data_IF_994275255443
#
_entry.id   IF_994275255443
#
_cell.length_a   1.000
_cell.length_b   1.000
_cell.length_c   1.000
_cell.angle_alpha   90.00
_cell.angle_beta   90.00
_cell.angle_gamma   90.00
#
_symmetry.space_group_name_H-M   'P 1'
#
loop_
_entity.id
_entity.type
_entity.pdbx_description
1 polymer ?
#
# COMPACT_ATOMS: atom_id res chain seq x y z
N UNK A 1 4.05 21.83 14.10
CA UNK A 1 3.76 21.73 12.44
C UNK A 1 4.43 20.75 11.76
N UNK A 2 4.36 19.16 11.50
CA UNK A 2 5.35 18.69 10.84
C UNK A 2 5.95 18.88 9.76
N UNK A 3 6.63 19.31 9.51
CA UNK A 3 7.07 19.85 7.99
C UNK A 3 6.62 18.77 7.37
N UNK A 4 5.99 18.61 5.88
CA UNK A 4 5.24 17.84 5.16
C UNK A 4 7.00 17.45 3.96
N UNK A 5 7.97 16.55 4.07
CA UNK A 5 8.64 15.89 3.22
C UNK A 5 8.54 16.78 1.61
N UNK A 6 8.84 17.70 1.34
CA UNK A 6 9.09 18.08 0.07
C UNK A 6 10.12 17.12 -0.74
N UNK A 7 9.20 16.84 -2.37
CA UNK A 7 10.41 16.35 -3.54
C UNK A 7 11.68 17.13 -3.51
N UNK A 8 12.49 16.69 -3.59
CA UNK A 8 14.08 17.37 -3.64
C UNK A 8 15.14 16.51 -3.92
N UNK A 9 16.35 17.17 -4.80
CA UNK A 9 16.93 16.14 -5.35
C UNK A 9 18.00 15.07 -4.32
N UNK A 10 18.28 15.68 -2.80
CA UNK A 10 18.84 15.28 -2.08
C UNK A 10 18.40 14.01 -1.30
N UNK A 11 16.72 13.96 -1.65
CA UNK A 11 15.86 13.21 -1.08
C UNK A 11 16.02 12.08 -2.31
N UNK A 12 15.90 11.96 -2.92
CA UNK A 12 15.94 10.73 -4.20
C UNK A 12 16.23 9.53 -3.69
N UNK A 13 15.77 8.38 -3.15
CA UNK A 13 15.71 7.31 -2.82
C UNK A 13 16.48 6.16 -4.12
N UNK A 14 17.48 5.67 -3.68
CA UNK A 14 17.98 5.28 -5.20
C UNK A 14 16.91 3.73 -5.08
N UNK A 15 16.98 3.76 -6.85
CA UNK A 15 15.66 2.59 -7.21
C UNK A 15 16.00 0.98 -6.82
N UNK A 16 17.91 0.78 -6.98
CA UNK A 16 18.25 -0.43 -7.23
C UNK A 16 18.52 -0.98 -5.85
N UNK A 17 18.08 -2.10 -5.35
CA UNK A 17 18.17 -3.21 -4.58
C UNK A 17 17.44 -2.40 -3.26
N UNK A 18 16.34 -1.62 -3.17
CA UNK A 18 15.23 -1.08 -2.13
C UNK A 18 13.95 -1.94 -2.74
N UNK A 19 13.31 -1.46 -1.41
CA UNK A 19 12.28 -1.92 -1.63
C UNK A 19 11.07 -1.55 -1.92
N UNK A 20 9.99 -2.02 -2.41
CA UNK A 20 8.88 -0.85 -2.93
C UNK A 20 7.49 -1.15 -2.36
N UNK A 21 6.91 -0.53 -1.98
CA UNK A 21 5.40 -0.60 -1.22
C UNK A 21 4.28 -0.69 -1.97
N UNK A 22 3.47 -1.19 -2.00
CA UNK A 22 2.26 -1.60 -2.69
C UNK A 22 1.12 -1.48 -1.97
N UNK A 23 0.57 -0.54 -2.39
CA UNK A 23 -1.31 -0.87 -1.59
C UNK A 23 -2.04 -1.90 -2.60
N UNK A 24 -2.78 -2.22 -1.55
CA UNK A 24 -3.85 -3.47 -2.30
C UNK A 24 -5.08 -3.64 -1.28
N UNK A 25 -6.09 -3.80 -2.33
CA UNK A 25 -7.27 -3.69 -1.17
C UNK A 25 -7.57 -5.62 -1.71
N UNK A 26 -8.68 -5.81 -0.72
CA UNK A 26 -9.55 -7.56 -1.06
C UNK A 26 -9.97 -7.54 -1.97
N UNK A 27 -9.75 -8.35 -2.79
CA UNK A 27 -10.33 -8.30 -4.59
C UNK A 27 -9.79 -7.35 -5.21
N UNK A 28 -8.85 -6.94 -5.42
CA UNK A 28 -8.18 -6.18 -6.66
C UNK A 28 -7.43 -6.95 -7.38
N UNK A 29 -7.90 -6.31 -8.95
CA UNK A 29 -7.05 -7.39 -9.67
C UNK A 29 -5.38 -7.63 -9.52
N UNK A 30 -5.00 -8.77 -9.95
CA UNK A 30 -3.51 -9.24 -9.45
C UNK A 30 -2.62 -8.04 -10.98
N UNK A 31 -3.54 -7.11 -11.43
CA UNK A 31 -2.39 -6.37 -12.42
C UNK A 31 -1.44 -5.54 -11.45
N UNK A 32 -1.66 -5.18 -9.98
CA UNK A 32 -1.32 -4.19 -9.36
C UNK A 32 0.45 -4.90 -8.85
N UNK A 33 -0.34 -6.34 -7.82
CA UNK A 33 0.58 -6.93 -7.37
C UNK A 33 1.87 -7.96 -8.80
N UNK A 34 1.28 -7.75 -10.11
CA UNK A 34 2.33 -8.24 -11.13
C UNK A 34 3.20 -7.28 -11.59
N UNK A 35 2.56 -6.18 -11.40
CA UNK A 35 3.14 -5.03 -12.01
C UNK A 35 4.41 -4.92 -11.32
N UNK A 36 3.98 -4.42 -9.93
CA UNK A 36 4.84 -4.24 -8.69
C UNK A 36 5.80 -5.72 -8.75
N UNK A 37 5.92 -6.96 -8.93
CA UNK A 37 6.57 -7.73 -8.90
C UNK A 37 7.75 -8.11 -10.48
N UNK A 38 7.32 -7.37 -11.65
CA UNK A 38 8.12 -7.16 -12.51
C UNK A 38 8.63 -5.95 -12.01
N UNK A 39 8.38 -5.09 -11.77
CA UNK A 39 9.60 -3.65 -11.37
C UNK A 39 10.71 -3.99 -10.06
N UNK A 40 10.25 -4.72 -8.92
CA UNK A 40 11.26 -5.74 -8.26
C UNK A 40 12.03 -6.45 -8.97
N UNK A 41 11.58 -6.84 -9.68
CA UNK A 41 12.47 -8.04 -10.30
C UNK A 41 13.47 -7.38 -10.79
N UNK A 42 13.31 -6.20 -11.83
CA UNK A 42 14.13 -5.34 -12.73
C UNK A 42 14.95 -4.53 -11.62
N UNK A 43 14.51 -4.36 -11.05
CA UNK A 43 15.38 -3.34 -9.88
C UNK A 43 16.47 -4.09 -8.39
N UNK A 44 16.02 -5.48 -8.64
CA UNK A 44 16.46 -6.05 -7.33
C UNK A 44 15.87 -5.76 -6.14
N UNK A 45 14.88 -5.34 -6.04
CA UNK A 45 14.24 -5.16 -4.68
C UNK A 45 13.19 -6.17 -4.15
N UNK A 46 12.49 -6.15 -3.19
CA UNK A 46 11.76 -6.82 -2.79
C UNK A 46 10.32 -5.80 -2.44
N UNK A 47 9.41 -6.62 -1.94
CA UNK A 47 7.77 -5.97 -2.19
C UNK A 47 7.15 -5.98 -0.95
N UNK A 48 6.62 -4.73 -0.25
CA UNK A 48 5.94 -4.83 0.96
C UNK A 48 4.51 -4.44 0.29
N UNK A 49 3.36 -5.47 0.71
CA UNK A 49 2.51 -4.85 0.65
C UNK A 49 1.54 -4.60 1.79
N UNK A 50 1.06 -3.62 1.66
CA UNK A 50 -0.02 -2.76 2.62
C UNK A 50 -1.24 -2.47 2.54
N UNK A 51 -2.20 -3.08 3.00
CA UNK A 51 -3.63 -2.81 3.47
C UNK A 51 -4.03 -2.13 4.15
N UNK A 52 -4.29 -0.92 4.51
CA UNK A 52 -5.35 0.48 5.29
C UNK A 52 -6.42 -0.21 5.08
N UNK A 53 -7.02 -0.82 6.27
CA UNK A 53 -8.41 -1.00 6.55
C UNK A 53 -9.14 0.19 7.25
N UNK A 54 -9.94 1.38 6.65
CA UNK A 54 -10.18 2.25 7.08
C UNK A 54 -11.68 2.05 7.70
N UNK A 55 -11.86 0.59 8.45
CA UNK A 55 -12.95 0.74 9.75
C UNK A 55 -12.24 0.21 11.01
N UNK A 56 -10.58 0.36 10.75
CA UNK A 56 -9.59 0.84 11.78
C UNK A 56 -8.82 1.68 12.16
N UNK A 57 -8.67 2.00 13.54
CA UNK A 57 -7.84 2.85 13.83
C UNK A 57 -6.38 2.78 14.24
N UNK A 58 -5.36 3.97 14.28
CA UNK A 58 -3.55 3.40 14.70
C UNK A 58 -3.52 3.39 15.61
N UNK A 59 -3.44 2.77 17.12
CA UNK A 59 -3.13 3.03 18.30
C UNK A 59 -1.12 2.97 18.08
N UNK A 60 -0.65 2.06 17.49
CA UNK A 60 0.40 3.08 17.50
C UNK A 60 1.52 2.36 16.18
N UNK A 61 2.39 2.76 15.92
CA UNK A 61 3.40 2.99 14.78
C UNK A 61 4.26 2.34 14.91
N UNK A 62 5.21 1.45 14.71
CA UNK A 62 6.64 0.85 14.98
C UNK A 62 7.79 0.81 13.72
N UNK A 63 8.75 1.02 14.45
CA UNK A 63 10.19 1.57 13.50
C UNK A 63 9.93 0.48 11.81
N UNK A 64 9.61 -0.90 12.05
CA UNK A 64 9.73 -1.56 11.11
C UNK A 64 8.39 -1.82 10.20
N UNK A 65 7.51 -0.79 10.54
CA UNK A 65 6.70 -0.62 9.87
C UNK A 65 5.24 -1.32 10.06
N UNK A 66 5.31 -2.14 11.11
CA UNK A 66 4.01 -2.78 11.74
C UNK A 66 3.30 -2.23 12.58
N UNK A 67 2.02 -1.70 12.97
CA UNK A 67 1.10 -1.41 13.53
C UNK A 67 0.74 -2.00 14.47
N UNK A 68 0.07 -1.27 15.40
CA UNK A 68 -0.88 -1.70 16.35
C UNK A 68 -2.12 -1.06 16.36
N UNK A 69 -3.28 -2.00 15.96
CA UNK A 69 -4.40 -1.12 15.50
C UNK A 69 -5.76 -1.87 16.17
N UNK A 70 -7.00 -0.83 16.61
CA UNK A 70 -8.38 -1.39 17.14
C UNK A 70 -9.36 -1.11 16.29
N UNK A 71 -10.61 -1.64 16.36
CA UNK A 71 -11.98 -1.00 15.47
C UNK A 71 -12.00 0.29 15.97
N UNK A 72 -12.35 0.78 14.72
CA UNK A 72 -12.67 2.44 14.98
C UNK A 72 -14.29 2.51 15.76
N UNK A 73 -15.10 1.20 15.57
CA UNK A 73 -16.37 1.29 15.96
C UNK A 73 -16.11 0.00 17.16
N UNK A 74 -16.17 0.20 18.82
CA UNK A 74 -15.97 -0.67 19.49
C UNK A 74 -16.51 -1.97 19.62
N UNK A 75 -17.91 -1.83 19.50
CA UNK A 75 -18.68 -2.52 19.72
C UNK A 75 -19.93 -3.27 18.65
N UNK A 76 -18.81 -3.66 17.04
CA UNK A 76 -18.54 -4.17 15.98
C UNK A 76 -18.33 -5.62 16.69
N UNK A 77 -19.33 -6.13 16.59
CA UNK A 77 -19.12 -7.79 17.06
C UNK A 77 -18.29 -8.53 15.82
N UNK A 78 -18.13 -8.36 14.80
CA UNK A 78 -18.16 -9.15 13.77
C UNK A 78 -16.83 -8.08 13.05
N UNK A 79 -15.43 -7.39 13.70
CA UNK A 79 -14.43 -7.43 13.20
C UNK A 79 -13.29 -8.84 13.22
N UNK A 80 -13.46 -9.34 12.04
CA UNK A 80 -12.58 -10.36 10.99
C UNK A 80 -11.56 -10.00 10.45
N UNK A 81 -10.84 -8.80 11.04
CA UNK A 81 -9.67 -8.38 9.75
C UNK A 81 -8.29 -9.71 10.58
N UNK A 82 -8.35 -10.44 10.79
CA UNK A 82 -7.29 -11.39 10.93
C UNK A 82 -7.47 -12.45 9.63
N UNK A 83 -8.97 -12.33 9.28
CA UNK A 83 -10.04 -13.67 8.53
C UNK A 83 -9.37 -12.63 6.93
N UNK A 84 -9.60 -11.42 6.64
CA UNK A 84 -9.44 -10.49 5.92
C UNK A 84 -8.18 -10.33 5.80
N UNK A 85 -6.87 -10.65 6.71
CA UNK A 85 -5.07 -10.50 6.24
C UNK A 85 -5.30 -11.69 5.39
N UNK A 86 -5.49 -12.80 5.98
CA UNK A 86 -5.43 -14.54 5.84
C UNK A 86 -5.84 -14.77 3.91
N UNK A 87 -7.25 -14.03 3.90
CA UNK A 87 -7.57 -13.72 2.20
C UNK A 87 -7.03 -13.05 1.35
N UNK A 88 -6.17 -11.59 1.95
CA UNK A 88 -5.49 -10.95 1.30
C UNK A 88 -4.03 -11.83 0.67
N UNK A 89 -3.17 -12.44 1.79
CA UNK A 89 -1.71 -13.34 1.91
C UNK A 89 -1.98 -14.28 0.48
N UNK A 90 -3.34 -15.07 1.06
CA UNK A 90 -3.91 -16.50 -0.29
C UNK A 90 -3.97 -15.62 -1.05
N UNK A 91 -4.64 -14.28 -2.00
CA UNK A 91 -4.69 -14.06 -2.67
C UNK A 91 -3.46 -13.64 -3.60
N UNK A 92 -2.52 -12.86 -2.70
CA UNK A 92 -1.12 -12.46 -3.32
C UNK A 92 -0.28 -13.81 -3.00
N UNK A 93 -0.45 -14.83 -2.44
CA UNK A 93 0.06 -16.17 -2.86
C UNK A 93 0.19 -16.87 -4.13
N UNK A 94 -1.18 -16.89 -4.34
CA UNK A 94 -1.47 -16.98 -5.43
C UNK A 94 -1.44 -16.39 -6.82
N UNK A 95 -1.42 -14.92 -6.66
CA UNK A 95 -0.91 -14.12 -7.81
C UNK A 95 0.96 -14.01 -7.85
N UNK A 96 1.49 -14.42 -6.98
CA UNK A 96 2.82 -14.48 -7.18
C UNK A 96 3.92 -15.29 -7.18
N UNK A 97 2.32 -16.60 -7.41
CA UNK A 97 3.20 -18.10 -7.72
C UNK A 97 4.21 -17.89 -8.79
N UNK A 98 5.21 -18.91 -8.70
CA UNK A 98 6.29 -19.35 -9.18
C UNK A 98 6.85 -17.80 -9.80
N UNK A 99 7.06 -16.51 -9.37
CA UNK A 99 7.46 -15.23 -9.28
C UNK A 99 8.79 -15.27 -8.26
N UNK A 100 10.00 -14.72 -8.99
CA UNK A 100 11.40 -14.97 -7.66
C UNK A 100 11.30 -13.93 -7.18
N UNK A 101 10.56 -13.27 -6.00
CA UNK A 101 10.42 -11.99 -5.69
C UNK A 101 10.52 -12.07 -4.01
N UNK A 102 10.49 -11.51 -3.66
CA UNK A 102 10.45 -11.65 -2.14
C UNK A 102 9.48 -10.70 -1.82
N UNK A 103 8.45 -11.13 -0.81
CA UNK A 103 7.46 -10.18 -0.32
C UNK A 103 6.85 -10.17 1.28
N UNK A 104 6.32 -9.17 1.59
CA UNK A 104 5.56 -9.22 2.70
C UNK A 104 4.72 -8.61 2.81
N UNK A 105 3.33 -9.06 3.52
CA UNK A 105 2.13 -8.44 3.49
C UNK A 105 2.02 -7.61 5.01
N UNK A 106 1.43 -6.25 5.00
CA UNK A 106 1.38 -5.51 6.40
C UNK A 106 -0.07 -5.29 6.06
N UNK A 107 -0.63 -5.26 7.25
CA UNK A 107 -1.95 -5.24 8.01
C UNK A 107 -2.23 -3.80 8.30
N UNK A 108 -2.65 -2.41 7.78
CA UNK A 108 -2.68 -1.29 8.46
C UNK A 108 -3.67 -0.59 8.72
N UNK A 109 -3.87 0.44 9.32
CA UNK A 109 -5.39 1.31 9.44
C UNK A 109 -5.54 2.52 9.03
N UNK A 110 -6.15 2.86 8.96
CA UNK A 110 -7.02 4.04 8.66
C UNK A 110 -6.96 4.52 7.15
N UNK A 111 -6.23 5.90 6.94
CA UNK A 111 -6.07 6.55 5.73
C UNK A 111 -5.07 5.60 5.08
N UNK A 112 -5.10 5.11 3.81
CA UNK A 112 -4.33 4.75 2.84
C UNK A 112 -2.76 5.91 2.47
N UNK A 113 -3.07 7.26 2.12
CA UNK A 113 -2.00 7.64 1.60
C UNK A 113 -1.05 7.57 2.87
N UNK A 114 -1.55 7.65 4.31
CA UNK A 114 -0.68 8.05 5.31
C UNK A 114 -0.25 6.62 5.77
N UNK A 115 -0.71 5.37 5.71
CA UNK A 115 -0.57 4.34 6.20
C UNK A 115 0.77 3.88 4.99
N UNK A 116 0.85 3.50 4.10
CA UNK A 116 1.67 3.68 2.97
C UNK A 116 2.39 4.50 2.85
N UNK A 117 2.90 5.97 3.60
CA UNK A 117 4.20 6.90 3.52
C UNK A 117 4.64 6.46 5.16
N UNK A 118 4.23 5.57 6.19
CA UNK A 118 4.57 5.41 6.84
C UNK A 118 5.16 3.93 6.87
N UNK A 119 4.72 3.44 6.18
CA UNK A 119 5.17 1.68 5.65
C UNK A 119 7.10 2.13 4.71
N UNK A 120 6.26 3.01 3.91
CA UNK A 120 7.42 3.06 2.79
C UNK A 120 8.68 4.02 3.97
N UNK A 121 8.55 4.36 4.61
CA UNK A 121 9.24 5.09 5.22
C UNK A 121 10.08 4.50 6.73
N UNK A 122 9.39 3.52 6.99
CA UNK A 122 9.90 2.25 7.45
C UNK A 122 11.12 1.31 6.96
N UNK A 123 10.43 0.99 5.88
CA UNK A 123 11.80 -0.05 4.86
C UNK A 123 12.40 0.41 3.93
N UNK A 124 12.38 1.97 3.80
CA UNK A 124 13.04 2.38 3.25
C UNK A 124 12.70 2.24 1.73
N UNK A 125 11.55 2.25 1.25
CA UNK A 125 11.26 1.92 -0.25
C UNK A 125 11.89 3.45 -0.97
N UNK A 126 11.76 2.86 -2.24
CA UNK A 126 12.19 3.47 -3.63
C UNK A 126 11.35 4.34 -3.82
N UNK A 127 10.05 3.42 -3.87
CA UNK A 127 8.78 4.15 -4.34
C UNK A 127 7.63 3.23 -4.14
N UNK A 128 6.12 4.11 -4.11
CA UNK A 128 5.25 3.61 -3.83
C UNK A 128 4.06 2.78 -5.14
N UNK A 129 3.76 1.95 -5.12
CA UNK A 129 3.00 1.07 -5.97
C UNK A 129 1.33 1.23 -5.70
N UNK A 130 0.35 1.54 -6.49
CA UNK A 130 -0.98 1.52 -6.20
C UNK A 130 -1.77 1.22 -7.76
N UNK A 131 -2.42 0.91 -7.48
CA UNK A 131 -3.76 0.89 -8.74
C UNK A 131 -4.59 1.71 -9.06
N UNK A 132 -4.73 2.63 -9.73
CA UNK A 132 -5.73 3.40 -10.62
C UNK A 132 -7.41 2.55 -10.55
N UNK A 133 -8.21 3.24 -9.62
CA UNK A 133 -9.34 2.26 -9.86
C UNK A 133 -10.37 3.13 -10.74
N UNK A 134 -10.71 2.94 -12.03
CA UNK A 134 -11.78 3.40 -12.34
C UNK A 134 -12.99 3.43 -11.93
N UNK A 135 -13.93 4.39 -11.91
CA UNK A 135 -15.41 4.41 -11.03
C UNK A 135 -15.94 3.83 -11.97
N UNK A 136 -16.89 2.81 -11.16
CA UNK A 136 -18.24 2.02 -11.90
C UNK A 136 -19.19 3.03 -11.07
N UNK A 137 -19.44 4.01 -12.40
CA UNK A 137 -20.90 4.27 -11.74
C UNK A 137 -20.87 5.07 -10.95
N UNK A 138 -22.13 6.32 -10.79
CA UNK A 138 -22.37 7.75 -10.18
C UNK A 138 -22.29 7.08 -8.70
N UNK A 139 -21.69 6.50 -8.43
CA UNK A 139 -21.37 6.58 -6.37
C UNK A 139 -19.98 7.50 -6.14
N UNK A 140 -20.60 8.56 -5.30
CA UNK A 140 -19.19 9.76 -4.72
C UNK A 140 -18.48 8.78 -3.72
N UNK A 141 -18.39 7.18 -3.48
CA UNK A 141 -17.29 6.58 -2.74
C UNK A 141 -16.36 6.51 -3.92
N UNK A 142 -16.31 6.33 -5.28
CA UNK A 142 -15.09 6.29 -5.94
C UNK A 142 -13.97 7.21 -5.85
N UNK A 143 -14.30 7.77 -5.21
CA UNK A 143 -13.54 9.77 -5.48
C UNK A 143 -11.70 8.81 -4.68
N UNK A 144 -12.11 8.35 -3.66
CA UNK A 144 -11.07 8.26 -2.52
C UNK A 144 -10.36 7.63 -3.28
N UNK A 145 -10.40 6.64 -4.55
CA UNK A 145 -9.01 5.66 -4.87
C UNK A 145 -8.16 6.62 -6.08
N UNK A 146 -8.76 7.16 -6.30
CA UNK A 146 -8.35 8.38 -7.31
C UNK A 146 -7.13 9.49 -6.59
N UNK A 147 -7.30 9.19 -5.67
CA UNK A 147 -7.46 10.51 -4.26
C UNK A 147 -6.09 9.93 -3.43
N UNK A 148 -6.17 8.16 -3.39
CA UNK A 148 -5.05 7.90 -3.32
C UNK A 148 -3.34 8.05 -3.67
N UNK A 149 -3.38 7.61 -5.03
CA UNK A 149 -2.18 7.97 -6.04
C UNK A 149 -1.68 9.88 -6.18
N UNK A 150 -2.83 10.53 -5.33
CA UNK A 150 -2.86 12.21 -6.02
C UNK A 150 -2.34 12.64 -4.45
N UNK A 151 -2.86 12.23 -3.27
CA UNK A 151 -2.36 12.42 -2.48
C UNK A 151 -0.99 12.20 -1.76
N UNK A 152 -0.39 10.97 -2.62
CA UNK A 152 0.49 10.06 -2.23
C UNK A 152 2.13 10.91 -3.08
N UNK A 153 1.32 11.85 -3.97
CA UNK A 153 2.19 12.31 -5.35
C UNK A 153 2.38 13.95 -4.47
N UNK A 154 1.84 14.07 -3.70
CA UNK A 154 1.68 16.07 -2.89
C UNK A 154 2.32 15.84 -1.45
N UNK A 155 2.00 14.83 -0.94
CA UNK A 155 2.28 15.09 0.67
C UNK A 155 3.74 13.57 0.88
N UNK A 156 4.58 13.41 0.08
CA UNK A 156 5.54 12.61 0.40
C UNK A 156 6.45 12.67 -1.05
N UNK A 157 7.91 12.33 -0.74
CA UNK A 157 8.41 12.38 -1.37
C UNK A 157 9.07 11.29 -2.81
N UNK A 158 8.35 10.15 -2.47
CA UNK A 158 8.97 8.64 -3.59
C UNK A 158 7.91 8.62 -4.34
N UNK A 159 8.59 8.62 -5.71
CA UNK A 159 7.76 8.41 -6.69
C UNK A 159 6.52 7.69 -6.69
N UNK A 160 5.70 7.60 -6.86
CA UNK A 160 4.47 6.56 -6.91
C UNK A 160 3.94 6.30 -8.52
N UNK A 161 3.86 4.95 -8.25
CA UNK A 161 3.96 4.30 -9.91
C UNK A 161 2.05 3.87 -9.50
N UNK A 162 1.39 4.26 -10.60
CA UNK A 162 -0.24 4.27 -10.88
C UNK A 162 -0.46 3.37 -11.98
N UNK A 163 -0.77 1.63 -11.58
CA UNK A 163 -1.55 1.00 -12.11
C UNK A 163 -2.70 0.97 -12.68
N UNK A 164 -2.68 1.31 -14.24
CA UNK A 164 -4.17 0.81 -14.99
C UNK A 164 -4.73 0.18 -14.44
N UNK A 165 -6.01 -0.42 -14.44
CA UNK A 165 -6.87 -1.17 -14.27
C UNK A 165 -7.97 -1.25 -15.02
N UNK A 166 -7.89 -1.89 -15.60
CA UNK A 166 -9.84 -2.14 -16.61
C UNK A 166 -10.81 -1.97 -16.23
N UNK A 167 -11.69 -1.56 -16.57
CA UNK A 167 -12.87 -1.98 -16.20
C UNK A 167 -13.44 -3.10 -16.86
#
# INVERSE_FOLDING_TARGET
MREIPQPAPHRIEPAANRPLVVGVVPGQSSLVALTAATWAQATGGSLYFGYADPTRIVDQEFADGTVRHSPLEPDREDDDWRQRFDDLRKQLTESLAGRPVTWELRYLAGRADRALTHLARAVGASAIVVGARQARGERVHDFFAESVGLHLARHQHRPVLVVPLSV
#
